data_IF_017058940885
#
_entry.id   IF_017058940885
#
_cell.length_a   1.000
_cell.length_b   1.000
_cell.length_c   1.000
_cell.angle_alpha   90.00
_cell.angle_beta   90.00
_cell.angle_gamma   90.00
#
_symmetry.space_group_name_H-M   'P 1'
#
loop_
_entity.id
_entity.type
_entity.pdbx_description
1 polymer ?
#
# COMPACT_ATOMS: atom_id res chain seq x y z
N UNK A 1 62.22 59.65 -40.03
CA UNK A 1 61.07 59.82 -39.11
C UNK A 1 59.41 59.25 -39.83
N UNK A 2 59.17 57.57 -39.21
CA UNK A 2 57.52 57.53 -39.97
C UNK A 2 57.34 56.04 -39.34
N UNK A 3 57.77 55.80 -37.72
CA UNK A 3 57.54 54.62 -37.32
C UNK A 3 56.44 54.77 -36.53
N UNK A 4 55.35 55.55 -36.22
CA UNK A 4 54.17 55.83 -35.50
C UNK A 4 52.96 55.19 -35.86
N UNK A 5 52.47 55.14 -37.50
CA UNK A 5 51.40 54.38 -37.85
C UNK A 5 50.92 53.29 -37.85
N UNK A 6 52.33 52.60 -37.83
CA UNK A 6 51.68 50.71 -37.88
C UNK A 6 51.38 50.03 -36.80
N UNK A 7 51.89 51.10 -35.96
CA UNK A 7 51.85 50.53 -34.06
C UNK A 7 50.32 50.57 -33.55
N UNK A 8 49.70 51.36 -33.89
CA UNK A 8 48.36 52.51 -34.13
C UNK A 8 46.96 51.02 -34.51
N UNK A 9 47.63 50.81 -35.85
CA UNK A 9 46.69 49.54 -36.72
C UNK A 9 46.74 47.97 -36.02
N UNK A 10 48.26 48.01 -35.43
CA UNK A 10 48.32 46.48 -35.17
C UNK A 10 47.80 46.63 -33.63
N UNK A 11 47.69 47.59 -33.09
CA UNK A 11 46.94 47.74 -31.61
C UNK A 11 45.54 47.83 -31.89
N UNK A 12 44.38 48.26 -32.97
CA UNK A 12 43.30 48.47 -32.56
C UNK A 12 42.55 47.29 -33.59
N UNK A 13 43.51 46.63 -33.77
CA UNK A 13 43.32 44.66 -34.55
C UNK A 13 43.41 43.91 -33.30
N UNK A 14 44.50 44.24 -32.60
CA UNK A 14 44.64 43.25 -31.08
C UNK A 14 43.63 43.42 -30.34
N UNK A 15 42.91 45.05 -30.21
CA UNK A 15 41.65 45.35 -29.27
C UNK A 15 40.52 44.63 -29.78
N UNK A 16 40.33 44.68 -30.89
CA UNK A 16 39.00 44.48 -31.78
C UNK A 16 39.11 42.76 -31.66
N UNK A 17 40.29 42.12 -31.73
CA UNK A 17 40.41 40.30 -31.26
C UNK A 17 40.01 39.80 -30.07
N UNK A 18 40.45 41.18 -29.11
CA UNK A 18 40.29 40.84 -27.37
C UNK A 18 38.96 40.93 -27.21
N UNK A 19 38.10 41.99 -28.07
CA UNK A 19 36.66 41.96 -27.70
C UNK A 19 35.73 41.43 -28.55
N UNK A 20 36.01 40.78 -29.47
CA UNK A 20 35.66 39.15 -30.31
C UNK A 20 35.33 38.16 -29.67
N UNK A 21 37.02 37.86 -29.02
CA UNK A 21 36.91 36.76 -27.73
C UNK A 21 36.68 36.99 -26.51
N UNK A 22 36.57 37.59 -26.05
CA UNK A 22 35.69 38.31 -24.99
C UNK A 22 34.11 38.24 -25.18
N UNK A 23 33.65 38.69 -25.70
CA UNK A 23 31.97 38.80 -26.37
C UNK A 23 32.01 37.25 -26.89
N UNK A 24 32.29 36.36 -27.08
CA UNK A 24 32.31 34.81 -27.89
C UNK A 24 32.44 34.46 -26.73
N UNK A 25 33.37 34.59 -25.27
CA UNK A 25 33.56 33.98 -24.33
C UNK A 25 32.42 34.60 -23.02
N UNK A 26 32.11 35.16 -23.28
CA UNK A 26 30.58 35.65 -22.56
C UNK A 26 29.15 34.97 -23.23
N UNK A 27 29.29 34.90 -24.48
CA UNK A 27 27.83 34.39 -25.04
C UNK A 27 28.11 32.91 -25.23
N UNK A 28 29.21 31.81 -24.71
CA UNK A 28 29.20 30.81 -24.74
C UNK A 28 29.06 30.36 -22.94
N UNK A 29 29.63 31.20 -22.12
CA UNK A 29 29.33 30.94 -20.62
C UNK A 29 27.70 31.03 -20.17
N UNK A 30 27.32 32.07 -21.25
CA UNK A 30 25.86 32.65 -20.96
C UNK A 30 24.69 31.46 -21.39
N UNK A 31 25.14 31.05 -22.71
CA UNK A 31 24.41 29.92 -23.75
C UNK A 31 24.57 28.37 -22.44
N UNK A 32 25.87 28.09 -21.70
CA UNK A 32 26.06 26.90 -20.79
C UNK A 32 25.24 27.32 -19.71
N UNK A 33 25.60 28.46 -19.23
CA UNK A 33 24.53 28.30 -17.98
C UNK A 33 23.19 28.52 -18.00
N UNK A 34 22.83 28.81 -19.96
CA UNK A 34 21.26 28.72 -19.38
C UNK A 34 20.76 27.03 -19.85
N UNK A 35 21.75 26.47 -20.37
CA UNK A 35 21.23 25.21 -20.56
C UNK A 35 21.42 23.95 -19.33
N UNK A 36 22.20 24.76 -18.35
CA UNK A 36 22.21 23.94 -16.84
C UNK A 36 20.67 24.43 -16.53
N UNK A 37 20.56 25.76 -15.95
CA UNK A 37 19.54 25.84 -15.60
C UNK A 37 18.07 24.90 -15.99
N UNK A 38 18.06 25.51 -17.29
CA UNK A 38 17.23 23.94 -18.18
C UNK A 38 17.27 23.09 -17.62
N UNK A 39 18.08 21.42 -17.93
CA UNK A 39 17.99 20.80 -17.08
C UNK A 39 18.48 20.36 -15.67
N UNK A 40 18.90 21.39 -14.97
CA UNK A 40 18.73 21.57 -13.33
C UNK A 40 16.91 21.58 -13.07
N UNK A 41 16.43 22.99 -13.81
CA UNK A 41 14.71 23.07 -13.85
C UNK A 41 13.75 21.27 -14.11
N UNK A 42 14.68 20.79 -15.07
CA UNK A 42 13.84 19.35 -15.50
C UNK A 42 13.98 18.42 -13.94
N UNK A 43 15.12 17.98 -13.69
CA UNK A 43 15.17 17.37 -12.19
C UNK A 43 14.69 17.78 -11.85
N UNK A 44 14.54 18.97 -10.62
CA UNK A 44 13.97 19.69 -9.65
C UNK A 44 12.14 19.48 -10.04
N UNK A 45 11.99 20.11 -11.16
CA UNK A 45 10.16 19.57 -11.58
C UNK A 45 10.02 18.26 -11.15
N UNK A 46 10.70 16.99 -11.54
CA UNK A 46 10.59 15.30 -11.37
C UNK A 46 10.71 15.26 -10.00
N UNK A 47 11.62 15.87 -9.24
CA UNK A 47 11.73 15.82 -7.98
C UNK A 47 10.36 16.19 -6.70
N UNK A 48 9.82 17.04 -7.67
CA UNK A 48 8.76 17.94 -6.94
C UNK A 48 7.11 17.85 -7.51
N UNK A 49 7.40 16.90 -8.51
CA UNK A 49 6.09 16.52 -9.53
C UNK A 49 5.88 14.81 -8.66
N UNK A 50 6.44 14.13 -9.64
CA UNK A 50 6.58 12.76 -9.88
C UNK A 50 7.36 12.00 -9.29
N UNK A 51 7.95 12.61 -8.13
CA UNK A 51 9.07 11.89 -7.24
C UNK A 51 8.80 12.78 -5.58
N UNK A 52 8.03 13.20 -5.64
CA UNK A 52 8.12 14.08 -4.89
C UNK A 52 7.89 13.11 -3.33
N UNK A 53 8.64 14.11 -2.01
CA UNK A 53 8.00 13.42 -0.78
C UNK A 53 6.69 12.80 -0.29
N UNK A 54 5.97 13.90 -0.51
CA UNK A 54 4.19 13.19 -0.44
C UNK A 54 4.26 12.21 -0.96
N UNK A 55 4.47 12.02 -2.34
CA UNK A 55 4.00 11.21 -3.25
C UNK A 55 4.31 9.84 -2.36
N UNK A 56 5.65 10.13 -1.96
CA UNK A 56 6.16 8.58 -1.59
C UNK A 56 5.59 8.31 -0.08
N UNK A 57 5.54 9.37 0.53
CA UNK A 57 5.03 8.96 2.23
C UNK A 57 3.76 8.34 1.61
N UNK A 58 2.91 9.11 1.18
CA UNK A 58 1.25 8.46 0.21
C UNK A 58 1.60 6.60 -0.11
N UNK A 59 2.20 6.63 -0.86
CA UNK A 59 2.66 5.92 -1.24
C UNK A 59 3.24 4.13 -0.14
N UNK A 60 4.04 4.85 0.55
CA UNK A 60 4.59 4.06 2.06
C UNK A 60 3.31 3.42 2.51
N UNK A 61 2.17 4.36 3.09
CA UNK A 61 0.67 4.23 3.62
C UNK A 61 -0.08 3.40 2.47
N UNK A 62 -0.12 3.56 1.74
CA UNK A 62 -0.79 2.35 0.61
C UNK A 62 -0.66 1.13 0.44
N UNK A 63 1.49 0.56 0.43
CA UNK A 63 1.73 -1.01 0.90
C UNK A 63 1.40 -0.99 2.35
N UNK A 64 1.57 -0.45 3.16
CA UNK A 64 1.25 -0.77 4.68
C UNK A 64 -0.37 -1.09 4.93
N UNK A 65 -1.21 -0.43 4.18
CA UNK A 65 -2.66 -1.12 3.66
C UNK A 65 -2.65 -2.42 3.51
N UNK A 66 -2.05 -2.50 2.25
CA UNK A 66 -1.82 -3.70 0.99
C UNK A 66 -1.51 -4.92 2.33
N UNK A 67 -0.20 -4.53 2.52
CA UNK A 67 0.06 -5.67 3.75
C UNK A 67 -1.41 -5.88 4.67
N UNK A 68 -2.25 -5.64 4.93
CA UNK A 68 -3.44 -5.62 6.21
C UNK A 68 -4.41 -6.03 5.35
N UNK A 69 -4.40 -6.02 4.02
CA UNK A 69 -5.68 -6.79 3.20
C UNK A 69 -5.53 -7.90 3.57
N UNK A 70 -6.97 -8.20 3.15
CA UNK A 70 -7.36 -9.74 2.64
C UNK A 70 -7.03 -9.96 1.63
N UNK A 71 -6.89 -11.13 1.02
CA UNK A 71 -6.73 -11.48 -0.49
C UNK A 71 -7.68 -12.59 -0.57
N UNK A 72 -8.43 -13.00 -1.82
CA UNK A 72 -9.36 -13.90 -1.92
C UNK A 72 -9.13 -14.04 -3.78
N UNK A 73 -9.79 -15.44 -3.70
CA UNK A 73 -9.76 -16.08 -5.06
C UNK A 73 -11.47 -15.56 -5.37
N UNK A 74 -11.60 -14.98 -6.42
CA UNK A 74 -12.99 -15.07 -7.62
C UNK A 74 -12.97 -15.74 -8.51
N UNK A 75 -14.31 -16.72 -8.61
CA UNK A 75 -14.15 -17.53 -10.21
C UNK A 75 -15.26 -16.55 -10.93
N UNK A 76 -14.71 -16.15 -12.01
CA UNK A 76 -15.49 -14.95 -12.93
C UNK A 76 -15.91 -15.83 -14.35
N UNK A 77 -16.96 -16.20 -14.95
CA UNK A 77 -16.87 -16.46 -16.38
C UNK A 77 -16.22 -15.29 -17.30
N UNK A 78 -15.87 -16.34 -18.45
CA UNK A 78 -15.14 -15.42 -19.10
C UNK A 78 -15.48 -14.89 -20.33
N UNK A 79 -16.86 -14.88 -20.11
CA UNK A 79 -18.03 -14.37 -21.48
C UNK A 79 -19.11 -13.50 -20.80
N UNK A 80 -18.90 -12.57 -19.89
CA UNK A 80 -19.07 -11.46 -19.73
C UNK A 80 -19.25 -10.35 -20.88
N UNK A 81 -18.83 -10.62 -22.06
CA UNK A 81 -19.38 -9.46 -22.93
C UNK A 81 -20.86 -9.40 -23.59
N UNK A 82 -21.13 -8.44 -23.26
CA UNK A 82 -22.59 -7.98 -24.00
C UNK A 82 -23.59 -9.19 -23.84
N UNK A 83 -24.48 -8.52 -23.18
CA UNK A 83 -26.30 -8.35 -23.52
C UNK A 83 -27.05 -9.71 -23.27
N UNK A 84 -26.26 -11.01 -22.85
CA UNK A 84 -27.01 -12.42 -22.72
C UNK A 84 -27.18 -12.55 -21.28
N UNK A 85 -28.30 -12.34 -20.64
CA UNK A 85 -29.12 -12.34 -19.41
C UNK A 85 -29.21 -13.88 -19.16
N UNK A 86 -29.15 -14.52 -19.81
CA UNK A 86 -29.74 -16.29 -19.99
C UNK A 86 -28.54 -16.79 -18.96
N UNK A 87 -27.56 -16.67 -18.67
CA UNK A 87 -26.71 -17.94 -17.74
C UNK A 87 -25.88 -17.23 -16.56
N UNK A 88 -26.07 -16.56 -15.73
CA UNK A 88 -26.13 -15.88 -14.55
C UNK A 88 -25.66 -17.56 -13.65
N UNK A 89 -24.86 -18.29 -13.65
CA UNK A 89 -24.49 -19.40 -13.08
C UNK A 89 -24.50 -18.68 -11.38
N UNK A 90 -25.13 -19.30 -10.37
CA UNK A 90 -24.86 -18.50 -9.57
C UNK A 90 -23.10 -19.23 -9.31
N UNK A 91 -22.67 -18.35 -8.40
CA UNK A 91 -21.67 -18.22 -7.52
C UNK A 91 -21.04 -19.62 -7.34
N UNK A 92 -21.85 -20.39 -6.02
CA UNK A 92 -22.13 -21.64 -6.04
C UNK A 92 -22.17 -23.02 -6.78
N UNK A 93 -22.36 -22.64 -7.80
CA UNK A 93 -23.30 -23.50 -8.55
C UNK A 93 -21.72 -23.67 -9.56
N UNK A 94 -21.00 -22.61 -9.77
CA UNK A 94 -19.91 -22.41 -10.30
C UNK A 94 -18.36 -23.66 -9.94
N UNK A 95 -18.62 -23.19 -8.13
CA UNK A 95 -18.10 -23.87 -7.18
C UNK A 95 -17.85 -25.16 -7.27
N UNK A 96 -19.19 -25.82 -7.42
CA UNK A 96 -19.38 -27.04 -7.70
C UNK A 96 -18.72 -27.94 -8.60
N UNK A 97 -18.10 -27.08 -9.89
CA UNK A 97 -17.51 -27.53 -10.92
C UNK A 97 -16.35 -27.80 -10.58
N UNK A 98 -15.60 -26.87 -9.56
CA UNK A 98 -14.54 -26.88 -9.71
C UNK A 98 -13.36 -28.28 -9.25
N UNK A 99 -12.89 -28.86 -9.20
CA UNK A 99 -12.07 -29.78 -9.18
C UNK A 99 -11.21 -29.22 -7.40
N UNK A 100 -11.56 -29.98 -6.59
CA UNK A 100 -11.50 -28.69 -5.32
C UNK A 100 -9.77 -29.33 -4.48
N UNK A 101 -8.82 -30.27 -4.99
CA UNK A 101 -7.63 -30.75 -5.54
C UNK A 101 -7.28 -29.45 -6.44
N UNK A 102 -6.79 -29.60 -7.57
CA UNK A 102 -6.83 -28.02 -8.04
C UNK A 102 -7.23 -26.59 -7.63
N UNK A 103 -8.11 -26.51 -7.08
CA UNK A 103 -8.62 -25.11 -6.36
C UNK A 103 -7.69 -24.83 -5.50
N UNK A 104 -6.99 -26.29 -4.25
CA UNK A 104 -6.05 -25.87 -3.54
C UNK A 104 -4.73 -25.58 -3.94
N UNK A 105 -4.31 -26.10 -5.00
CA UNK A 105 -3.25 -25.73 -5.33
C UNK A 105 -3.23 -24.16 -6.19
N UNK A 106 -4.21 -23.45 -6.98
CA UNK A 106 -4.58 -22.14 -6.83
C UNK A 106 -4.61 -21.04 -6.16
N UNK A 107 -5.06 -21.97 -4.50
CA UNK A 107 -4.83 -21.22 -3.39
C UNK A 107 -3.41 -20.70 -2.61
N UNK A 108 -2.89 -22.17 -2.95
CA UNK A 108 -1.46 -21.63 -2.83
C UNK A 108 -0.74 -21.10 -3.19
N UNK A 109 -1.02 -21.27 -4.86
CA UNK A 109 -0.03 -20.55 -5.83
C UNK A 109 -0.72 -18.84 -5.65
N UNK A 110 -1.69 -18.40 -5.61
CA UNK A 110 -2.40 -16.78 -5.13
C UNK A 110 -1.41 -16.29 -3.70
N UNK A 111 -1.66 -17.55 -2.82
CA UNK A 111 -0.87 -16.38 -1.36
C UNK A 111 0.61 -16.69 -1.64
N UNK A 112 1.58 -17.01 -2.58
CA UNK A 112 2.87 -16.97 -3.22
C UNK A 112 2.54 -15.50 -3.82
N UNK A 113 2.03 -15.79 -4.96
CA UNK A 113 1.67 -14.19 -5.98
C UNK A 113 1.57 -13.27 -5.23
N UNK A 114 0.17 -13.53 -4.17
CA UNK A 114 0.63 -11.95 -3.38
C UNK A 114 1.74 -11.99 -2.67
N UNK A 115 2.43 -12.87 -1.69
CA UNK A 115 3.41 -12.61 -1.03
C UNK A 115 4.74 -11.55 -2.02
N UNK A 116 4.73 -12.28 -3.05
CA UNK A 116 5.45 -11.92 -4.10
C UNK A 116 5.52 -10.11 -4.50
N UNK A 117 4.10 -10.15 -5.11
CA UNK A 117 3.74 -8.86 -4.89
C UNK A 117 4.17 -7.90 -3.90
N UNK A 118 3.46 -8.34 -2.81
CA UNK A 118 3.87 -7.43 -1.63
C UNK A 118 5.23 -6.94 -1.13
N UNK A 119 5.93 -8.13 -1.34
CA UNK A 119 7.55 -7.77 -1.65
C UNK A 119 8.17 -6.80 -2.32
N UNK A 120 7.38 -7.18 -3.70
CA UNK A 120 7.70 -6.32 -4.88
C UNK A 120 7.47 -4.86 -4.42
N UNK A 121 6.72 -4.50 -4.51
CA UNK A 121 5.92 -3.45 -3.82
C UNK A 121 7.05 -2.34 -3.09
N UNK A 122 7.25 -3.12 -2.21
CA UNK A 122 8.41 -2.71 -1.07
C UNK A 122 9.77 -2.62 -1.40
N UNK A 123 10.16 -3.12 -2.25
CA UNK A 123 11.52 -3.29 -3.17
C UNK A 123 11.37 -2.08 -4.13
N UNK A 124 10.85 -1.93 -4.73
CA UNK A 124 10.54 -0.95 -6.17
C UNK A 124 9.80 0.68 -4.82
N UNK A 125 9.35 0.45 -4.30
CA UNK A 125 9.07 2.13 -3.38
C UNK A 125 10.78 2.10 -2.71
N UNK A 126 11.49 0.83 -2.00
CA UNK A 126 12.60 1.72 -1.51
C UNK A 126 13.82 1.88 -2.65
N UNK A 127 13.95 1.19 -3.94
CA UNK A 127 15.05 1.99 -5.26
C UNK A 127 13.87 3.08 -5.67
N UNK A 128 13.08 3.29 -5.39
CA UNK A 128 12.32 4.97 -5.87
C UNK A 128 13.02 6.24 -5.09
N UNK A 129 12.77 5.36 -4.12
CA UNK A 129 13.39 6.31 -2.24
C UNK A 129 15.49 6.75 -3.20
N UNK A 130 15.27 5.52 -3.08
CA UNK A 130 17.15 5.64 -3.24
C UNK A 130 17.39 6.10 -4.06
N UNK A 131 16.68 6.22 -5.78
CA UNK A 131 17.12 6.76 -6.97
C UNK A 131 16.26 8.43 -6.31
N UNK A 132 15.86 8.62 -5.90
CA UNK A 132 15.61 10.28 -5.52
C UNK A 132 16.67 10.99 -4.71
N UNK A 133 16.89 10.18 -3.94
CA UNK A 133 18.44 10.64 -3.36
C UNK A 133 19.56 10.84 -4.00
N UNK A 134 19.84 9.91 -5.19
CA UNK A 134 21.11 10.17 -5.93
C UNK A 134 20.51 11.32 -6.68
N UNK A 135 19.56 11.58 -7.50
CA UNK A 135 19.19 13.05 -8.05
C UNK A 135 19.22 13.66 -6.96
N UNK A 136 18.62 14.03 -5.93
CA UNK A 136 19.03 14.87 -5.07
C UNK A 136 20.79 15.13 -4.96
N UNK A 137 21.64 14.11 -4.60
CA UNK A 137 22.78 14.59 -4.56
C UNK A 137 23.60 14.82 -5.82
N UNK A 138 22.98 14.65 -7.21
CA UNK A 138 23.53 15.19 -8.19
C UNK A 138 23.51 16.87 -8.33
N UNK A 139 22.13 17.16 -7.45
CA UNK A 139 22.00 18.61 -7.77
C UNK A 139 22.58 19.16 -6.66
N UNK A 140 23.20 18.71 -5.49
CA UNK A 140 23.99 19.48 -4.87
C UNK A 140 24.73 19.43 -4.66
N UNK A 141 25.96 18.43 -5.33
CA UNK A 141 27.30 18.16 -5.44
C UNK A 141 28.09 18.04 -6.86
N UNK A 142 27.31 18.18 -7.82
CA UNK A 142 28.01 18.74 -8.90
C UNK A 142 27.70 19.96 -9.44
N UNK A 143 29.13 20.54 -9.51
CA UNK A 143 29.56 21.53 -10.16
C UNK A 143 28.70 22.14 -11.56
N UNK A 144 28.61 23.03 -12.20
CA UNK A 144 27.91 23.12 -13.57
C UNK A 144 28.56 22.49 -14.73
N UNK A 145 29.68 22.34 -14.38
CA UNK A 145 30.64 21.78 -15.79
C UNK A 145 30.56 19.94 -15.51
N UNK A 146 30.81 19.56 -14.19
CA UNK A 146 30.24 18.50 -14.14
C UNK A 146 28.63 18.24 -14.42
N UNK A 147 27.90 19.00 -14.00
CA UNK A 147 26.26 18.23 -14.14
C UNK A 147 26.37 18.24 -16.10
N UNK A 148 26.70 19.30 -16.52
CA UNK A 148 26.46 19.07 -17.82
C UNK A 148 26.94 17.95 -18.43
N UNK A 149 28.60 17.90 -18.09
CA UNK A 149 29.39 16.78 -18.68
C UNK A 149 28.45 15.54 -18.37
N UNK A 150 28.01 15.07 -17.23
CA UNK A 150 27.04 14.14 -16.28
C UNK A 150 25.95 13.53 -17.01
N UNK A 151 25.22 14.92 -17.66
CA UNK A 151 23.57 14.49 -18.37
C UNK A 151 23.23 13.36 -18.93
N UNK A 152 23.65 12.76 -20.09
CA UNK A 152 23.43 11.93 -20.16
C UNK A 152 23.21 10.78 -19.04
N UNK A 153 24.06 10.66 -18.17
CA UNK A 153 23.73 9.67 -17.26
C UNK A 153 22.34 10.23 -16.13
N UNK A 154 22.11 11.58 -15.90
CA UNK A 154 21.04 12.08 -14.93
C UNK A 154 19.59 11.80 -15.93
N UNK A 155 19.99 12.08 -17.38
CA UNK A 155 18.52 11.89 -18.21
C UNK A 155 17.77 9.95 -17.98
N UNK A 156 19.40 9.64 -18.28
CA UNK A 156 19.04 7.91 -18.13
C UNK A 156 18.38 7.54 -16.47
N UNK A 157 18.82 8.34 -15.94
CA UNK A 157 18.49 8.22 -14.47
C UNK A 157 16.97 8.05 -14.05
N UNK A 158 16.37 9.53 -14.72
CA UNK A 158 14.81 10.35 -14.92
C UNK A 158 14.16 9.02 -15.19
N UNK A 159 14.82 8.40 -17.03
CA UNK A 159 13.84 7.34 -17.62
C UNK A 159 13.80 6.28 -16.47
N UNK A 160 14.81 5.83 -16.33
CA UNK A 160 14.53 4.61 -15.11
C UNK A 160 13.66 4.63 -14.26
N UNK A 161 13.48 6.23 -13.50
CA UNK A 161 12.78 5.94 -12.73
C UNK A 161 11.42 6.38 -12.45
N UNK A 162 11.17 7.11 -14.16
CA UNK A 162 9.79 7.03 -14.50
C UNK A 162 8.99 5.31 -14.73
N UNK A 163 10.12 4.66 -15.48
CA UNK A 163 9.58 3.41 -15.47
C UNK A 163 9.63 2.46 -14.07
N UNK A 164 10.16 2.61 -13.48
CA UNK A 164 10.08 2.11 -12.12
C UNK A 164 8.67 2.43 -11.75
N UNK A 165 8.22 3.65 -11.34
CA UNK A 165 6.94 4.25 -10.86
C UNK A 165 5.73 3.89 -12.04
N UNK A 166 5.92 3.57 -13.22
CA UNK A 166 4.66 3.02 -13.70
C UNK A 166 4.65 1.13 -13.44
N UNK A 167 5.89 0.91 -13.10
CA UNK A 167 5.88 -0.99 -12.87
C UNK A 167 5.52 -0.49 -11.43
N UNK A 168 5.54 0.29 -10.54
CA UNK A 168 4.99 0.36 -8.92
C UNK A 168 3.67 0.39 -9.14
N UNK A 169 3.01 1.03 -9.69
CA UNK A 169 1.76 1.44 -10.17
C UNK A 169 1.15 0.27 -10.57
N UNK A 170 1.46 -0.24 -11.47
CA UNK A 170 1.04 -1.21 -12.30
C UNK A 170 0.42 -2.56 -11.37
N UNK A 171 1.44 -2.68 -10.47
CA UNK A 171 1.80 -3.57 -9.07
C UNK A 171 1.12 -3.18 -8.19
N UNK A 172 -0.15 -2.25 -7.99
CA UNK A 172 -0.85 -1.73 -6.77
C UNK A 172 -2.42 -2.53 -7.16
N UNK A 173 -2.31 -2.80 -7.94
CA UNK A 173 -4.16 -3.57 -8.08
C UNK A 173 -3.36 -5.48 -8.40
N UNK A 174 -3.84 -6.03 -7.55
CA UNK A 174 -3.58 -7.69 -7.70
C UNK A 174 -4.22 -7.94 -8.71
N UNK A 175 -3.31 -8.45 -9.55
CA UNK A 175 -3.80 -8.96 -11.22
C UNK A 175 -4.39 -10.07 -11.35
N UNK A 176 -4.56 -10.66 -12.35
CA UNK A 176 -5.28 -11.79 -12.63
C UNK A 176 -4.25 -13.17 -12.03
N UNK A 177 -4.87 -13.98 -11.66
CA UNK A 177 -3.98 -15.87 -11.32
C UNK A 177 -4.24 -15.97 -12.53
N UNK A 178 -2.78 -16.30 -12.72
CA UNK A 178 -1.82 -17.36 -14.20
C UNK A 178 -2.44 -18.88 -13.74
N UNK A 179 -3.43 -18.87 -14.28
CA UNK A 179 -3.77 -20.81 -14.34
C UNK A 179 -3.65 -21.16 -15.17
N UNK A 180 -2.75 -21.99 -15.05
CA UNK A 180 -1.94 -23.24 -15.98
C UNK A 180 -2.59 -24.59 -15.81
N UNK A 181 -3.98 -24.61 -15.30
CA UNK A 181 -4.46 -26.70 -15.50
C UNK A 181 -5.73 -25.71 -15.44
N UNK A 182 -6.48 -26.22 -16.50
CA UNK A 182 -8.43 -26.61 -15.93
C UNK A 182 -8.35 -26.87 -14.60
N UNK A 183 -9.33 -25.75 -14.21
CA UNK A 183 -9.78 -25.69 -13.38
C UNK A 183 -11.12 -26.97 -12.68
N UNK A 184 -12.16 -26.98 -14.15
CA UNK A 184 -13.29 -28.11 -13.49
C UNK A 184 -12.44 -29.38 -14.38
N UNK A 185 -12.78 -30.16 -13.51
CA UNK A 185 -12.84 -31.93 -14.35
C UNK A 185 -13.75 -31.95 -15.27
N UNK A 186 -12.26 -32.57 -16.52
CA UNK A 186 -13.67 -33.58 -17.27
C UNK A 186 -14.59 -34.50 -17.58
N UNK A 187 -15.18 -33.96 -16.31
CA UNK A 187 -16.62 -35.13 -16.04
C UNK A 187 -17.75 -35.19 -17.22
N UNK A 188 -17.97 -36.26 -17.92
CA UNK A 188 -18.49 -35.88 -19.25
C UNK A 188 -20.26 -35.08 -19.37
N UNK A 189 -20.21 -34.13 -19.95
CA UNK A 189 -21.31 -33.80 -20.63
C UNK A 189 -20.76 -32.29 -21.22
N UNK A 190 -20.93 -32.04 -22.07
CA UNK A 190 -21.05 -30.56 -23.53
C UNK A 190 -20.77 -29.45 -22.50
N UNK A 191 -19.65 -28.19 -23.08
CA UNK A 191 -19.67 -27.07 -22.27
C UNK A 191 -19.00 -26.88 -21.55
N UNK A 192 -17.82 -27.22 -20.83
CA UNK A 192 -17.21 -26.66 -19.70
C UNK A 192 -17.08 -25.16 -19.69
N UNK A 193 -17.71 -24.60 -18.86
CA UNK A 193 -17.99 -23.39 -18.46
C UNK A 193 -16.53 -22.52 -18.54
N UNK A 194 -16.26 -22.08 -19.51
CA UNK A 194 -14.95 -20.90 -19.88
C UNK A 194 -14.52 -19.96 -18.50
N UNK A 195 -13.95 -20.49 -17.20
CA UNK A 195 -13.97 -19.46 -15.97
C UNK A 195 -12.61 -19.05 -16.07
N UNK A 196 -12.53 -17.92 -15.32
CA UNK A 196 -11.39 -17.15 -14.62
C UNK A 196 -10.96 -16.59 -13.45
N UNK A 197 -9.73 -17.15 -13.07
CA UNK A 197 -9.88 -16.79 -11.39
C UNK A 197 -8.79 -15.32 -11.78
N UNK A 198 -9.18 -14.47 -10.50
CA UNK A 198 -8.92 -13.47 -10.43
C UNK A 198 -8.53 -13.14 -8.66
N UNK A 199 -7.82 -12.36 -8.47
CA UNK A 199 -7.18 -12.07 -6.88
C UNK A 199 -7.90 -10.77 -6.77
N UNK A 200 -9.25 -10.66 -6.00
CA UNK A 200 -9.76 -9.70 -5.41
C UNK A 200 -9.15 -9.48 -3.96
N UNK A 201 -8.78 -7.87 -3.25
CA UNK A 201 -8.57 -7.19 -2.21
C UNK A 201 -9.81 -7.00 -1.20
N UNK A 202 -9.57 -7.19 -0.20
CA UNK A 202 -10.74 -6.84 0.96
C UNK A 202 -9.78 -5.90 2.20
N UNK A 203 -11.07 -4.56 2.34
CA UNK A 203 -9.54 -4.12 2.85
C UNK A 203 -10.02 -4.16 4.92
N UNK A 204 -8.86 -4.18 5.66
CA UNK A 204 -9.05 -4.51 6.63
C UNK A 204 -10.08 -4.08 7.12
N UNK A 205 -9.90 -4.96 8.00
CA UNK A 205 -11.12 -4.89 9.37
C UNK A 205 -9.67 -4.44 10.84
N UNK A 206 -10.45 -3.10 11.20
CA UNK A 206 -10.30 -2.36 12.21
C UNK A 206 -10.96 -1.99 13.56
N UNK A 207 -10.57 -1.73 14.79
CA UNK A 207 -11.59 -1.79 15.74
C UNK A 207 -11.61 -0.05 15.57
N UNK A 208 -13.10 0.16 16.40
CA UNK A 208 -13.30 1.39 16.18
C UNK A 208 -12.85 1.94 18.00
N UNK A 209 -11.74 2.28 17.88
CA UNK A 209 -11.55 2.68 19.34
C UNK A 209 -11.70 3.61 19.86
N UNK A 210 -12.81 4.36 19.77
CA UNK A 210 -13.51 5.43 20.10
C UNK A 210 -14.85 4.83 20.91
N UNK A 211 -15.37 4.08 19.65
CA UNK A 211 -16.64 3.12 20.32
C UNK A 211 -16.59 1.88 20.58
N UNK A 212 -15.05 1.24 20.82
CA UNK A 212 -14.94 0.12 21.33
C UNK A 212 -14.70 0.55 22.97
N UNK A 213 -15.66 0.00 23.97
CA UNK A 213 -15.40 0.37 25.49
C UNK A 213 -15.25 -0.77 26.63
N UNK A 214 -14.86 -0.92 27.46
CA UNK A 214 -14.86 -1.58 28.61
C UNK A 214 -15.80 -1.08 29.98
N UNK A 215 -16.80 -1.74 30.42
CA UNK A 215 -17.48 -1.61 31.51
C UNK A 215 -17.17 -2.69 32.69
N UNK A 216 -17.97 -2.79 33.66
CA UNK A 216 -17.66 -3.55 35.13
C UNK A 216 -17.01 -4.60 34.71
N UNK A 217 -18.15 -5.67 33.84
CA UNK A 217 -18.09 -6.98 33.84
C UNK A 217 -18.40 -7.30 32.51
N UNK A 218 -18.23 -6.06 31.23
CA UNK A 218 -18.44 -6.38 30.04
C UNK A 218 -17.86 -5.34 29.07
N UNK A 219 -17.99 -5.89 27.96
CA UNK A 219 -17.17 -5.03 26.84
C UNK A 219 -18.34 -5.17 25.88
N UNK A 220 -17.75 -3.36 24.96
CA UNK A 220 -19.21 -3.33 23.81
C UNK A 220 -17.54 -3.29 22.20
N UNK A 221 -17.47 -3.66 21.75
CA UNK A 221 -16.53 -3.80 20.53
C UNK A 221 -17.40 -3.46 19.41
N UNK A 222 -17.01 -2.61 18.84
CA UNK A 222 -16.82 -1.98 17.40
C UNK A 222 -15.86 -2.09 16.78
N UNK A 223 -15.99 -2.54 15.13
CA UNK A 223 -15.14 -2.27 14.09
C UNK A 223 -15.35 -1.73 12.93
N UNK A 224 -14.67 -1.56 11.67
CA UNK A 224 -15.15 -1.21 10.43
C UNK A 224 -14.40 -1.38 9.57
N UNK A 225 -14.68 -1.61 8.33
CA UNK A 225 -13.69 -1.64 7.49
C UNK A 225 -13.63 -0.51 6.29
N UNK A 226 -12.40 0.12 5.85
CA UNK A 226 -12.34 1.65 5.47
C UNK A 226 -12.83 1.35 3.94
N UNK A 227 -13.96 2.35 3.71
CA UNK A 227 -14.19 2.86 2.07
C UNK A 227 -14.98 1.30 1.62
N UNK A 228 -15.14 0.30 2.29
CA UNK A 228 -16.06 -0.72 1.67
C UNK A 228 -17.76 -0.72 2.11
N UNK A 229 -18.78 -0.62 1.44
CA UNK A 229 -20.30 -0.76 1.52
C UNK A 229 -20.30 -2.04 2.42
N UNK A 230 -21.31 -2.03 3.55
CA UNK A 230 -21.83 -3.38 3.80
C UNK A 230 -21.84 -4.38 2.85
N UNK A 231 -21.43 -5.36 3.15
CA UNK A 231 -21.95 -6.89 2.29
C UNK A 231 -21.41 -7.55 3.82
N UNK A 232 -22.31 -8.70 4.24
CA UNK A 232 -22.50 -9.58 5.32
C UNK A 232 -21.08 -10.12 5.33
N UNK A 233 -20.61 -9.88 5.98
CA UNK A 233 -19.51 -10.48 6.34
C UNK A 233 -19.66 -11.35 7.86
N UNK A 234 -18.48 -12.84 7.44
CA UNK A 234 -18.23 -13.19 8.70
C UNK A 234 -16.85 -12.91 9.55
N UNK A 235 -16.39 -12.72 10.62
CA UNK A 235 -15.65 -12.68 11.59
C UNK A 235 -15.22 -13.18 12.68
N UNK A 236 -13.62 -13.31 13.19
CA UNK A 236 -13.53 -14.39 14.02
C UNK A 236 -13.13 -13.38 15.31
N UNK A 237 -13.56 -13.28 16.55
CA UNK A 237 -13.40 -12.38 18.03
C UNK A 237 -12.77 -13.35 18.72
N UNK A 238 -11.83 -13.11 19.15
CA UNK A 238 -10.83 -13.53 20.10
C UNK A 238 -10.94 -12.62 20.96
N UNK A 239 -11.08 -12.98 22.51
CA UNK A 239 -10.62 -12.45 23.68
C UNK A 239 -9.71 -13.49 24.42
N UNK A 240 -8.76 -12.40 25.37
CA UNK A 240 -7.61 -13.46 26.57
C UNK A 240 -7.30 -12.48 27.55
N UNK A 241 -7.67 -12.46 29.13
CA UNK A 241 -7.13 -11.97 29.87
C UNK A 241 -5.63 -12.04 29.76
N UNK A 242 -4.74 -10.96 29.92
CA UNK A 242 -3.42 -10.68 30.15
C UNK A 242 -2.98 -11.45 31.40
N UNK A 243 -3.28 -10.29 32.41
CA UNK A 243 -2.51 -11.08 33.45
C UNK A 243 -3.17 -11.78 34.77
N UNK A 244 -3.60 -13.05 34.07
CA UNK A 244 -4.65 -13.78 35.25
C UNK A 244 -3.63 -14.11 36.41
N UNK A 245 -4.10 -13.92 37.75
CA UNK A 245 -3.84 -13.47 38.89
C UNK A 245 -3.98 -15.42 39.78
N UNK A 246 -5.10 -15.88 38.94
CA UNK A 246 -5.46 -17.39 39.57
C UNK A 246 -5.61 -18.43 38.72
N UNK A 247 -5.22 -19.62 38.99
CA UNK A 247 -5.66 -20.67 37.97
C UNK A 247 -6.94 -20.69 37.04
N UNK A 248 -7.97 -20.02 37.98
CA UNK A 248 -9.65 -20.18 37.26
C UNK A 248 -9.40 -18.88 36.52
N UNK A 249 -8.46 -18.24 36.52
CA UNK A 249 -8.84 -16.54 36.08
C UNK A 249 -7.69 -17.26 34.37
N UNK A 250 -7.24 -18.17 34.50
CA UNK A 250 -6.57 -18.57 32.97
C UNK A 250 -7.54 -19.01 31.94
N UNK A 251 -8.73 -19.52 32.37
CA UNK A 251 -9.69 -19.74 31.30
C UNK A 251 -10.42 -18.82 31.02
N UNK A 252 -10.14 -17.27 31.53
CA UNK A 252 -10.88 -16.23 30.82
C UNK A 252 -10.18 -15.59 29.46
N UNK A 253 -10.67 -16.55 28.59
CA UNK A 253 -10.17 -16.47 26.84
C UNK A 253 -11.36 -17.40 26.29
N UNK A 254 -11.29 -16.49 24.90
CA UNK A 254 -12.54 -17.28 24.15
C UNK A 254 -12.55 -17.04 22.49
N UNK A 255 -13.18 -17.96 21.63
CA UNK A 255 -13.35 -17.36 19.96
C UNK A 255 -14.70 -17.55 19.96
N UNK A 256 -15.24 -16.46 18.99
CA UNK A 256 -16.12 -16.63 18.86
C UNK A 256 -16.69 -16.24 17.38
N UNK A 257 -17.44 -16.74 16.23
CA UNK A 257 -17.98 -16.16 15.22
C UNK A 257 -18.89 -15.02 15.28
N UNK A 258 -18.88 -13.86 14.93
CA UNK A 258 -19.48 -12.73 14.54
C UNK A 258 -19.68 -12.33 13.19
N UNK A 259 -21.21 -12.05 12.89
CA UNK A 259 -21.51 -11.32 11.79
C UNK A 259 -22.36 -10.41 11.38
N UNK A 260 -21.94 -9.88 12.78
CA UNK A 260 -21.73 -8.26 12.55
C UNK A 260 -20.60 -7.35 12.81
N UNK A 261 -21.02 -5.98 12.49
CA UNK A 261 -19.51 -5.04 12.86
C UNK A 261 -19.65 -4.82 14.37
N UNK A 262 -20.32 -5.42 15.27
CA UNK A 262 -20.42 -4.78 16.80
C UNK A 262 -20.25 -6.36 17.44
N UNK A 263 -19.90 -6.29 18.77
CA UNK A 263 -20.20 -7.53 19.83
C UNK A 263 -19.95 -6.94 21.20
N UNK A 264 -20.90 -7.59 21.74
CA UNK A 264 -20.64 -7.35 23.55
C UNK A 264 -20.49 -8.84 24.22
N UNK A 265 -19.18 -9.03 24.80
CA UNK A 265 -18.99 -9.85 25.49
C UNK A 265 -19.16 -9.60 27.29
N UNK A 266 -19.74 -10.30 27.67
CA UNK A 266 -20.26 -10.17 28.62
C UNK A 266 -19.44 -11.35 30.12
N UNK A 267 -19.58 -11.31 31.17
CA UNK A 267 -19.31 -11.76 32.39
C UNK A 267 -17.92 -12.00 32.34
N UNK A 268 -17.32 -11.01 31.68
CA UNK A 268 -15.54 -10.61 31.99
C UNK A 268 -15.31 -10.71 33.87
N UNK A 269 -14.27 -10.27 34.24
CA UNK A 269 -14.03 -9.99 35.48
C UNK A 269 -13.89 -8.35 35.56
N UNK A 270 -13.88 -7.78 36.42
CA UNK A 270 -13.71 -6.50 36.85
C UNK A 270 -12.04 -6.25 37.21
N UNK A 271 -11.91 -5.12 36.64
CA UNK A 271 -10.71 -4.26 37.31
C UNK A 271 -9.30 -5.31 36.83
N UNK A 272 -9.93 -6.09 35.39
CA UNK A 272 -8.58 -6.36 34.66
C UNK A 272 -8.33 -6.03 33.47
N UNK A 273 -7.34 -6.03 33.11
CA UNK A 273 -6.61 -5.97 31.44
C UNK A 273 -7.34 -7.26 30.34
N UNK A 274 -7.77 -7.27 29.28
CA UNK A 274 -8.24 -8.08 28.46
C UNK A 274 -7.70 -7.56 27.01
N UNK A 275 -7.28 -8.70 26.43
CA UNK A 275 -6.82 -8.20 24.79
C UNK A 275 -7.94 -9.05 24.32
N UNK A 276 -8.59 -8.22 22.94
CA UNK A 276 -9.28 -7.95 22.11
C UNK A 276 -8.62 -8.76 20.71
N UNK A 277 -8.96 -9.83 19.69
CA UNK A 277 -8.03 -9.30 18.27
C UNK A 277 -9.50 -10.03 17.36
N UNK A 278 -9.69 -9.15 16.02
CA UNK A 278 -10.59 -9.20 15.23
C UNK A 278 -9.92 -9.39 13.93
N UNK A 279 -10.45 -10.73 13.15
CA UNK A 279 -9.89 -10.72 12.05
C UNK A 279 -11.07 -11.62 10.76
N UNK A 280 -11.13 -11.43 9.98
CA UNK A 280 -11.88 -12.42 9.08
C UNK A 280 -12.15 -13.63 9.48
N UNK A 281 -13.66 -14.46 9.26
CA UNK A 281 -13.18 -16.08 9.36
C UNK A 281 -12.41 -16.32 8.51
N UNK A 282 -11.95 -17.57 8.26
CA UNK A 282 -11.42 -18.48 7.30
C UNK A 282 -12.33 -18.38 6.34
N UNK A 283 -12.50 -18.12 4.81
CA UNK A 283 -13.31 -18.96 3.76
C UNK A 283 -12.98 -19.81 2.92
N UNK A 284 -13.57 -20.52 2.56
CA UNK A 284 -13.00 -21.61 1.22
C UNK A 284 -11.97 -20.96 0.35
N UNK A 285 -12.12 -19.48 -0.28
CA UNK A 285 -11.86 -18.36 -1.15
C UNK A 285 -10.46 -17.77 -0.40
N UNK A 286 -10.61 -17.45 0.88
CA UNK A 286 -9.26 -16.97 1.26
C UNK A 286 -7.86 -17.46 0.79
N UNK A 287 -6.86 -16.39 0.14
CA UNK A 287 -5.43 -17.01 -0.10
C UNK A 287 -4.67 -16.39 1.26
N UNK A 288 -4.73 -14.80 1.63
CA UNK A 288 -3.86 -14.48 2.18
C UNK A 288 -4.64 -13.58 3.32
N UNK A 289 -3.89 -13.56 4.37
CA UNK A 289 -4.52 -13.05 5.78
C UNK A 289 -3.56 -12.92 6.32
N UNK A 290 -2.84 -11.86 6.92
CA UNK A 290 -2.08 -11.94 7.91
C UNK A 290 -2.28 -10.55 8.87
N UNK A 291 -2.89 -9.64 8.55
CA UNK A 291 -3.79 -8.94 9.52
C UNK A 291 -4.77 -9.21 10.16
N UNK A 292 -4.73 -8.80 11.67
CA UNK A 292 -5.60 -8.77 12.82
C UNK A 292 -5.74 -7.89 13.32
N UNK A 293 -6.53 -7.19 13.69
CA UNK A 293 -6.69 -5.53 14.72
C UNK A 293 -6.94 -6.45 15.99
N UNK A 294 -5.88 -5.45 16.57
CA UNK A 294 -5.77 -5.81 18.38
C UNK A 294 -6.29 -4.67 19.03
N UNK A 295 -7.43 -4.54 20.35
CA UNK A 295 -7.50 -3.78 21.06
C UNK A 295 -6.80 -4.35 22.82
N UNK A 296 -6.42 -3.26 23.50
CA UNK A 296 -6.47 -3.73 24.50
C UNK A 296 -7.58 -3.12 25.58
N UNK A 297 -8.33 -3.52 26.47
CA UNK A 297 -9.31 -2.74 26.92
C UNK A 297 -9.53 -3.10 28.65
N UNK A 298 -9.69 -2.31 29.39
CA UNK A 298 -9.47 -2.74 30.90
C UNK A 298 -10.76 -2.32 31.52
N UNK A 299 -11.40 -3.50 32.02
CA UNK A 299 -12.75 -3.24 33.00
C UNK A 299 -12.41 -2.62 34.06
N UNK A 300 -13.80 -1.51 34.53
CA UNK A 300 -14.14 -1.18 35.42
C UNK A 300 -14.34 -2.13 36.97
N UNK A 301 -13.56 -1.25 38.00
CA UNK A 301 -14.10 -1.98 39.05
C UNK A 301 -15.92 -1.53 39.36
N UNK A 302 -16.39 -2.34 39.89
CA UNK A 302 -17.83 -2.16 40.51
C UNK A 302 -17.36 -1.04 41.39
N UNK A 303 -18.76 -0.50 41.38
CA UNK A 303 -18.94 0.77 42.46
C UNK A 303 -18.86 0.37 43.29
N UNK A 304 -18.32 0.62 44.60
CA UNK A 304 -18.15 0.48 45.98
C UNK A 304 -20.28 1.03 46.46
N UNK A 305 -21.03 -0.61 46.63
CA UNK A 305 -22.34 0.05 46.87
C UNK A 305 -22.35 0.94 48.96
N UNK A 306 -21.57 1.60 48.68
CA UNK A 306 -21.18 1.93 50.59
C UNK A 306 -21.36 3.89 50.40
N UNK A 307 -21.64 4.19 49.16
CA UNK A 307 -22.07 5.75 49.88
C UNK A 307 -23.51 6.09 48.92
N UNK A 308 -24.74 5.38 49.23
CA UNK A 308 -25.86 6.07 49.42
C UNK A 308 -26.70 5.75 50.49
N UNK A 309 -26.30 6.73 51.72
CA UNK A 309 -26.96 6.67 52.61
C UNK A 309 -26.85 7.85 53.31
N UNK A 310 -26.92 9.10 53.03
CA UNK A 310 -27.51 10.17 53.82
C UNK A 310 -27.95 11.11 53.18
N UNK A 311 -29.49 11.28 52.84
CA UNK A 311 -30.03 12.49 52.35
C UNK A 311 -31.42 12.22 52.54
N UNK A 312 -31.56 11.95 54.13
CA UNK A 312 -33.18 11.78 54.48
C UNK A 312 -32.61 12.18 55.90
N UNK A 313 -33.41 13.36 56.16
CA UNK A 313 -34.33 13.94 56.88
C UNK A 313 -34.46 14.13 58.09
N UNK A 314 -34.95 15.07 59.07
CA UNK A 314 -36.26 16.24 58.51
C UNK A 314 -36.16 18.05 58.43
#
# INVERSE_FOLDING_TARGET
MSFGTMDVYLNEIENNLQSILYNKEEDQENETWKMYMERKNIVLEFLHSDLSLHLLKRHHKRIELLKKCSYYIEILPKHLALGDQNHLMLPTTMFQLVDPWRFQRMKKLGTVQTKIQLLLLTDLLEQLEQGREELVHFLETYDMVTFLARWDLVKQKLSNLSELMDNFLAMLVPGRLYVKHRLVSDVGATKIPHIRLVLSTKMPVMFDRKESVAHEDWVSLKWFITSQQCQPEQYELRFKLLEPRTQQERIQCGIMPVTSNMCEIRNLLSDRSYRFTVKRAETYTLVYEQWRDTITLETKPYPDEGMESTMCEP
#
